data_IF_218192745289
#
_entry.id   IF_218192745289
#
_cell.length_a   1.000
_cell.length_b   1.000
_cell.length_c   1.000
_cell.angle_alpha   90.00
_cell.angle_beta   90.00
_cell.angle_gamma   90.00
#
_symmetry.space_group_name_H-M   'P 1'
#
loop_
_entity.id
_entity.type
_entity.pdbx_description
1 polymer ?
#
# COMPACT_ATOMS: atom_id res chain seq x y z
N UNK A 1 -10.87 -20.92 -34.71
CA UNK A 1 -11.81 -19.70 -33.80
C UNK A 1 -12.29 -20.86 -32.67
N UNK A 2 -12.20 -19.75 -31.45
CA UNK A 2 -12.42 -20.08 -30.35
C UNK A 2 -13.77 -20.57 -29.97
N UNK A 3 -14.19 -21.78 -29.55
CA UNK A 3 -15.60 -22.67 -29.97
C UNK A 3 -16.47 -21.91 -28.38
N UNK A 4 -15.98 -20.70 -27.47
CA UNK A 4 -16.48 -20.66 -26.49
C UNK A 4 -16.02 -18.99 -26.54
N UNK A 5 -16.65 -18.87 -25.17
CA UNK A 5 -16.49 -17.35 -24.50
C UNK A 5 -16.49 -17.59 -23.25
N UNK A 6 -15.66 -16.34 -22.60
CA UNK A 6 -15.64 -15.60 -21.00
C UNK A 6 -16.59 -14.83 -20.80
N UNK A 7 -17.89 -15.26 -20.15
CA UNK A 7 -18.45 -13.74 -19.25
C UNK A 7 -17.86 -13.97 -18.01
N UNK A 8 -17.50 -12.31 -17.37
CA UNK A 8 -17.34 -12.24 -16.80
C UNK A 8 -18.72 -10.99 -16.13
N UNK A 9 -17.66 -11.36 -15.19
CA UNK A 9 -18.70 -10.32 -13.53
C UNK A 9 -18.12 -9.88 -12.53
N UNK A 10 -18.82 -9.23 -11.71
CA UNK A 10 -17.90 -8.93 -10.50
C UNK A 10 -17.54 -10.03 -9.30
N UNK A 11 -17.81 -11.43 -9.83
CA UNK A 11 -17.52 -12.65 -8.89
C UNK A 11 -16.70 -13.34 -9.89
N UNK A 12 -16.49 -13.43 -10.91
CA UNK A 12 -15.64 -14.18 -11.72
C UNK A 12 -16.02 -14.34 -13.36
N UNK A 13 -15.57 -15.59 -13.68
CA UNK A 13 -15.43 -15.72 -14.77
C UNK A 13 -16.34 -16.90 -15.27
N UNK A 14 -17.12 -17.22 -15.72
CA UNK A 14 -17.77 -18.46 -16.83
C UNK A 14 -17.83 -18.31 -18.00
N UNK A 15 -17.46 -19.69 -18.46
CA UNK A 15 -17.22 -20.28 -20.08
C UNK A 15 -18.53 -20.71 -20.47
N UNK A 16 -18.74 -20.02 -21.70
CA UNK A 16 -20.18 -20.20 -21.97
C UNK A 16 -19.73 -20.98 -23.46
N UNK A 17 -20.46 -22.29 -23.44
CA UNK A 17 -20.04 -22.69 -24.78
C UNK A 17 -20.98 -22.96 -25.98
N UNK A 18 -20.69 -22.11 -26.86
CA UNK A 18 -20.90 -21.81 -28.47
C UNK A 18 -21.53 -22.71 -29.54
N UNK A 19 -20.96 -23.77 -29.08
CA UNK A 19 -21.07 -25.30 -29.97
C UNK A 19 -22.43 -26.09 -29.54
N UNK A 20 -22.59 -25.95 -28.44
CA UNK A 20 -24.41 -26.45 -28.03
C UNK A 20 -25.01 -25.31 -28.26
N UNK A 21 -25.61 -24.11 -29.11
CA UNK A 21 -26.38 -23.25 -28.98
C UNK A 21 -27.51 -24.06 -29.43
N UNK A 22 -28.50 -24.14 -28.79
CA UNK A 22 -30.09 -25.14 -29.28
C UNK A 22 -30.83 -23.97 -29.81
N UNK A 23 -30.60 -23.01 -30.42
CA UNK A 23 -31.14 -21.67 -30.72
C UNK A 23 -31.24 -22.05 -32.44
N UNK A 24 -32.43 -22.52 -33.26
CA UNK A 24 -32.35 -22.33 -34.46
C UNK A 24 -32.49 -21.46 -35.71
N UNK A 25 -32.42 -19.72 -34.60
CA UNK A 25 -32.65 -18.62 -34.97
C UNK A 25 -32.10 -17.93 -34.96
N UNK A 26 -30.41 -17.52 -34.80
CA UNK A 26 -29.69 -16.57 -34.10
C UNK A 26 -28.26 -16.63 -35.25
N UNK A 27 -28.32 -15.75 -36.04
CA UNK A 27 -27.06 -15.22 -36.49
C UNK A 27 -25.32 -14.87 -35.64
N UNK A 28 -25.80 -15.23 -34.37
CA UNK A 28 -24.48 -14.79 -33.71
C UNK A 28 -23.46 -16.11 -33.47
N UNK A 29 -22.44 -15.84 -34.31
CA UNK A 29 -21.32 -16.50 -34.42
C UNK A 29 -20.19 -16.24 -33.58
N UNK A 30 -19.12 -16.80 -33.06
CA UNK A 30 -18.32 -16.19 -31.93
C UNK A 30 -17.45 -15.51 -32.68
N UNK A 31 -17.43 -14.94 -33.78
CA UNK A 31 -17.22 -13.66 -34.66
C UNK A 31 -17.73 -12.53 -34.37
N UNK A 32 -19.00 -12.19 -33.77
CA UNK A 32 -19.98 -11.14 -33.53
C UNK A 32 -19.54 -10.44 -32.16
N UNK A 33 -19.29 -11.41 -31.28
CA UNK A 33 -18.98 -11.30 -30.40
C UNK A 33 -17.30 -10.13 -29.92
N UNK A 34 -17.36 -9.26 -29.33
CA UNK A 34 -15.82 -8.83 -29.18
C UNK A 34 -15.42 -8.53 -27.93
N UNK A 35 -14.19 -8.37 -27.12
CA UNK A 35 -14.22 -8.09 -25.84
C UNK A 35 -14.84 -6.80 -25.75
N UNK A 36 -15.38 -6.80 -24.45
CA UNK A 36 -15.89 -5.52 -24.29
C UNK A 36 -17.66 -5.17 -24.15
N UNK A 37 -18.07 -6.20 -25.17
CA UNK A 37 -19.30 -6.20 -24.85
C UNK A 37 -19.68 -6.26 -23.86
N UNK A 38 -21.39 -5.69 -23.46
CA UNK A 38 -22.18 -6.29 -22.08
C UNK A 38 -22.93 -7.42 -23.06
N UNK A 39 -23.31 -8.67 -22.36
CA UNK A 39 -24.24 -9.54 -22.82
C UNK A 39 -24.96 -9.83 -21.62
N UNK A 40 -26.01 -10.59 -22.21
CA UNK A 40 -27.02 -11.16 -20.86
C UNK A 40 -27.15 -12.98 -21.37
N UNK A 41 -26.91 -13.41 -21.00
CA UNK A 41 -27.33 -15.27 -21.73
C UNK A 41 -27.80 -16.15 -20.83
N UNK A 42 -28.97 -16.53 -21.49
CA UNK A 42 -29.63 -17.71 -20.68
C UNK A 42 -29.38 -18.92 -20.94
N UNK A 43 -29.29 -20.18 -20.80
CA UNK A 43 -29.29 -21.24 -20.67
C UNK A 43 -28.83 -22.14 -19.75
N UNK A 44 -28.11 -23.33 -20.05
CA UNK A 44 -28.04 -24.30 -18.76
C UNK A 44 -26.85 -25.35 -18.53
N UNK A 45 -26.83 -24.87 -17.32
CA UNK A 45 -25.57 -25.56 -16.76
C UNK A 45 -25.21 -27.01 -16.67
N UNK A 46 -24.26 -27.15 -17.46
CA UNK A 46 -23.84 -28.33 -17.93
C UNK A 46 -22.28 -28.50 -17.12
N UNK A 47 -21.54 -29.69 -17.42
CA UNK A 47 -20.65 -29.81 -16.33
C UNK A 47 -19.64 -29.89 -18.01
N UNK A 48 -18.10 -29.55 -17.71
CA UNK A 48 -17.40 -29.45 -18.95
C UNK A 48 -16.48 -30.78 -18.63
N UNK A 49 -15.95 -31.20 -20.05
CA UNK A 49 -15.09 -31.91 -20.96
C UNK A 49 -13.93 -32.27 -20.08
N UNK A 50 -12.93 -30.81 -19.80
CA UNK A 50 -11.88 -30.71 -19.23
C UNK A 50 -12.04 -29.60 -18.38
N UNK A 51 -11.74 -30.11 -17.04
CA UNK A 51 -11.48 -28.86 -16.35
C UNK A 51 -10.76 -27.75 -16.16
N UNK A 52 -10.47 -26.45 -15.39
CA UNK A 52 -10.02 -25.23 -15.85
C UNK A 52 -9.65 -25.28 -14.46
N UNK A 53 -9.07 -24.00 -14.29
CA UNK A 53 -8.28 -23.52 -12.84
C UNK A 53 -8.99 -21.66 -12.74
N UNK A 54 -10.57 -22.02 -13.20
CA UNK A 54 -11.48 -20.76 -12.45
C UNK A 54 -12.05 -21.66 -11.62
N UNK A 55 -12.67 -20.85 -10.79
CA UNK A 55 -13.95 -21.24 -9.54
C UNK A 55 -14.84 -21.88 -10.13
N UNK A 56 -15.21 -21.49 -11.55
CA UNK A 56 -16.40 -22.49 -12.37
C UNK A 56 -15.60 -23.01 -13.31
N UNK A 57 -14.56 -23.77 -13.01
CA UNK A 57 -13.77 -24.69 -13.96
C UNK A 57 -14.23 -26.08 -14.36
N UNK A 58 -15.49 -26.51 -13.26
CA UNK A 58 -15.93 -27.67 -13.53
C UNK A 58 -17.32 -27.47 -14.29
N UNK A 59 -17.52 -26.44 -14.45
CA UNK A 59 -19.06 -26.28 -15.36
C UNK A 59 -18.72 -24.94 -16.15
N UNK A 60 -19.85 -24.90 -17.20
CA UNK A 60 -20.01 -24.19 -18.49
C UNK A 60 -20.99 -24.06 -18.68
N UNK A 61 -21.86 -23.06 -19.27
CA UNK A 61 -23.30 -22.69 -19.91
C UNK A 61 -23.77 -23.40 -21.41
N UNK A 62 -24.12 -24.03 -21.34
CA UNK A 62 -24.80 -24.12 -22.77
C UNK A 62 -25.77 -23.23 -23.49
N UNK A 63 -25.49 -22.22 -23.92
CA UNK A 63 -26.84 -20.83 -24.18
C UNK A 63 -28.05 -21.41 -24.91
N UNK A 64 -28.97 -20.81 -24.43
CA UNK A 64 -30.33 -21.35 -25.37
C UNK A 64 -30.88 -19.48 -25.94
N UNK A 65 -30.42 -18.62 -25.16
CA UNK A 65 -30.28 -17.54 -25.93
C UNK A 65 -29.01 -16.80 -25.03
N UNK A 66 -28.66 -15.54 -26.23
CA UNK A 66 -27.85 -14.97 -26.07
C UNK A 66 -28.17 -13.15 -26.59
N UNK A 67 -28.30 -12.17 -25.65
CA UNK A 67 -28.71 -10.80 -26.08
C UNK A 67 -27.84 -9.88 -26.10
N UNK A 68 -27.42 -9.40 -26.89
CA UNK A 68 -26.19 -7.88 -26.66
C UNK A 68 -26.83 -7.13 -25.95
N UNK A 69 -26.59 -6.46 -24.43
CA UNK A 69 -27.19 -5.61 -24.03
C UNK A 69 -26.96 -3.95 -24.20
N UNK A 70 -25.66 -4.12 -24.38
CA UNK A 70 -23.87 -2.86 -25.00
C UNK A 70 -23.07 -3.36 -26.12
N UNK A 71 -22.68 -3.02 -26.78
CA UNK A 71 -21.67 -3.22 -28.00
C UNK A 71 -20.75 -1.78 -27.64
N UNK A 72 -19.57 -1.79 -27.23
CA UNK A 72 -18.49 -0.34 -27.34
C UNK A 72 -18.26 0.13 -28.88
N UNK A 73 -19.06 1.47 -29.06
CA UNK A 73 -18.57 1.74 -30.27
C UNK A 73 -17.35 2.04 -30.75
N UNK A 74 -16.52 1.61 -30.02
CA UNK A 74 -14.94 2.37 -30.26
C UNK A 74 -13.95 0.57 -29.96
N UNK A 75 -13.15 0.49 -30.53
CA UNK A 75 -12.18 -0.20 -30.00
C UNK A 75 -11.70 0.19 -28.57
N UNK A 76 -11.49 -1.16 -28.12
CA UNK A 76 -11.07 -0.85 -26.50
C UNK A 76 -9.92 -0.43 -26.61
N UNK A 77 -9.42 0.63 -26.35
CA UNK A 77 -7.65 0.95 -25.79
C UNK A 77 -6.19 -0.48 -25.03
N UNK A 78 -7.97 -0.87 -23.90
CA UNK A 78 -6.94 -2.10 -23.37
C UNK A 78 -8.77 -2.83 -22.84
N UNK A 79 -8.11 -4.29 -23.04
CA UNK A 79 -8.70 -5.27 -22.11
C UNK A 79 -8.28 -5.58 -20.64
N UNK A 80 -9.18 -6.28 -20.14
CA UNK A 80 -8.99 -6.85 -18.99
C UNK A 80 -7.60 -7.68 -18.36
N UNK A 81 -7.27 -8.52 -19.74
CA UNK A 81 -6.32 -9.38 -19.52
C UNK A 81 -4.96 -8.56 -19.56
N UNK A 82 -4.89 -7.58 -20.12
CA UNK A 82 -3.55 -6.49 -21.11
C UNK A 82 -3.08 -5.02 -20.35
N UNK A 83 -4.18 -5.35 -18.94
CA UNK A 83 -4.34 -4.03 -17.95
C UNK A 83 -2.99 -4.07 -17.28
N UNK A 84 -2.36 -4.81 -16.62
CA UNK A 84 -1.02 -4.90 -16.42
C UNK A 84 0.44 -3.90 -17.33
N UNK A 85 -0.10 -4.55 -18.66
CA UNK A 85 1.09 -3.67 -19.84
C UNK A 85 0.83 -2.56 -20.31
N UNK A 86 -0.19 -1.87 -19.64
CA UNK A 86 -0.94 -0.62 -20.06
C UNK A 86 -0.16 0.44 -19.17
N UNK A 87 0.59 1.87 -19.97
CA UNK A 87 0.62 2.59 -18.96
C UNK A 87 -0.13 3.25 -17.94
N UNK A 88 0.19 3.89 -16.81
CA UNK A 88 -0.52 4.60 -15.88
C UNK A 88 -1.39 5.34 -16.69
N UNK A 89 -1.19 6.53 -17.55
CA UNK A 89 -1.42 7.69 -17.75
C UNK A 89 -2.56 7.14 -18.68
N UNK A 90 -2.54 6.25 -19.28
CA UNK A 90 -3.59 5.79 -20.18
C UNK A 90 -4.72 4.73 -19.07
N UNK A 91 -4.29 4.12 -18.23
CA UNK A 91 -5.38 3.73 -17.56
C UNK A 91 -6.11 4.68 -16.75
N UNK A 92 -5.25 5.83 -16.38
CA UNK A 92 -6.25 7.04 -15.54
C UNK A 92 -7.18 7.77 -16.54
N UNK A 93 -6.85 7.60 -17.74
CA UNK A 93 -7.40 8.47 -18.65
C UNK A 93 -8.86 7.76 -18.80
N UNK A 94 -8.59 6.21 -19.26
CA UNK A 94 -9.67 5.17 -19.22
C UNK A 94 -10.01 4.77 -17.72
N UNK A 95 -9.73 5.34 -16.46
CA UNK A 95 -10.13 4.88 -15.38
C UNK A 95 -11.17 3.76 -14.75
N UNK A 96 -12.56 4.19 -15.58
CA UNK A 96 -14.04 3.24 -15.75
C UNK A 96 -13.35 1.82 -16.47
N UNK A 97 -12.80 1.89 -17.22
CA UNK A 97 -12.35 0.38 -17.89
C UNK A 97 -10.97 -0.08 -16.97
N UNK A 98 -10.33 0.60 -16.26
CA UNK A 98 -9.38 -0.12 -15.11
C UNK A 98 -9.55 -0.55 -14.23
N UNK A 99 -11.04 0.09 -13.83
CA UNK A 99 -11.52 0.08 -12.52
C UNK A 99 -12.51 -1.52 -12.85
N UNK A 100 -12.37 -1.93 -13.81
CA UNK A 100 -12.39 -3.91 -14.27
C UNK A 100 -12.07 -4.73 -14.02
N UNK A 101 -10.43 -4.39 -13.51
CA UNK A 101 -8.90 -5.14 -13.36
C UNK A 101 -9.52 -5.76 -12.08
N UNK A 102 -9.05 -7.11 -11.82
CA UNK A 102 -9.50 -7.40 -10.46
C UNK A 102 -8.64 -6.43 -9.42
N UNK A 103 -7.30 -6.60 -9.55
CA UNK A 103 -6.74 -5.33 -8.44
C UNK A 103 -7.48 -4.33 -7.82
N UNK A 104 -7.95 -3.72 -9.05
CA UNK A 104 -8.83 -2.61 -8.53
C UNK A 104 -10.02 -2.90 -7.79
N UNK A 105 -10.63 -3.82 -8.28
CA UNK A 105 -12.28 -4.70 -7.42
C UNK A 105 -11.77 -5.01 -6.27
N UNK A 106 -10.71 -5.90 -6.11
CA UNK A 106 -10.15 -5.52 -5.04
C UNK A 106 -10.12 -4.84 -3.82
N UNK A 107 -8.93 -4.24 -4.23
CA UNK A 107 -8.66 -2.55 -3.53
C UNK A 107 -9.64 -1.97 -3.13
N UNK A 108 -10.93 -1.73 -3.79
CA UNK A 108 -11.96 -1.22 -3.13
C UNK A 108 -12.45 -1.82 -2.39
N UNK A 109 -12.94 -3.33 -2.64
CA UNK A 109 -14.51 -4.14 -1.44
C UNK A 109 -13.24 -4.14 -0.58
N UNK A 110 -11.55 -4.44 -0.85
CA UNK A 110 -11.28 -4.27 0.72
C UNK A 110 -11.07 -2.95 1.44
N UNK A 111 -10.99 -1.89 1.12
CA UNK A 111 -11.51 -0.58 1.19
C UNK A 111 -12.97 -0.11 1.87
N UNK A 112 -13.80 -0.47 0.93
CA UNK A 112 -14.98 -0.94 1.67
C UNK A 112 -15.14 -1.57 3.26
N UNK A 113 -15.08 -2.42 2.76
CA UNK A 113 -15.11 -3.27 4.19
C UNK A 113 -13.86 -2.70 5.65
N UNK A 114 -12.63 -2.56 4.84
CA UNK A 114 -12.27 -2.08 6.03
C UNK A 114 -12.55 -0.58 6.64
N UNK A 115 -13.55 0.40 5.84
CA UNK A 115 -13.72 1.32 6.16
C UNK A 115 -15.65 0.96 7.44
N UNK A 116 -15.91 -0.06 6.76
CA UNK A 116 -17.29 -0.94 7.81
C UNK A 116 -16.73 -0.97 8.99
N UNK A 117 -15.55 -1.90 8.77
CA UNK A 117 -14.94 -2.63 10.12
C UNK A 117 -14.47 -1.69 11.27
N UNK A 118 -14.15 -0.35 10.87
CA UNK A 118 -13.01 0.32 11.52
C UNK A 118 -14.58 0.99 12.22
N UNK A 119 -15.38 1.55 11.47
CA UNK A 119 -16.91 2.23 11.62
C UNK A 119 -17.73 1.48 12.82
N UNK A 120 -17.81 0.09 12.62
CA UNK A 120 -18.66 -0.25 13.53
C UNK A 120 -17.99 -0.64 14.27
N UNK A 121 -16.62 -1.42 14.91
CA UNK A 121 -15.91 -1.59 16.11
C UNK A 121 -16.00 0.02 16.92
N UNK A 122 -15.76 1.10 16.05
CA UNK A 122 -15.65 2.32 16.81
C UNK A 122 -16.91 2.73 17.60
N UNK A 123 -18.06 2.60 16.84
CA UNK A 123 -19.33 2.80 17.34
C UNK A 123 -19.74 1.87 18.44
N UNK A 124 -19.56 0.74 18.37
CA UNK A 124 -20.18 -0.49 19.35
C UNK A 124 -18.83 -0.56 20.60
N UNK A 125 -17.74 -0.04 20.46
CA UNK A 125 -16.71 -0.03 21.78
C UNK A 125 -16.94 1.03 22.41
N UNK A 126 -17.33 1.97 22.09
CA UNK A 126 -16.39 3.46 22.83
C UNK A 126 -17.54 4.47 22.65
N UNK A 127 -19.34 4.03 21.85
CA UNK A 127 -20.35 4.70 22.22
C UNK A 127 -20.78 6.47 22.04
N UNK A 128 -20.85 7.12 21.13
CA UNK A 128 -21.10 8.72 20.84
C UNK A 128 -20.48 9.37 19.63
N UNK A 129 -19.65 8.14 18.65
CA UNK A 129 -19.32 8.80 17.66
C UNK A 129 -20.55 9.22 16.45
N UNK A 130 -20.41 10.76 16.38
CA UNK A 130 -20.81 11.22 15.31
C UNK A 130 -20.34 11.94 14.68
N UNK A 131 -20.80 11.93 13.43
CA UNK A 131 -20.05 11.90 12.02
C UNK A 131 -20.44 13.46 11.06
N UNK A 132 -19.95 15.07 10.54
CA UNK A 132 -20.16 15.23 9.83
C UNK A 132 -19.59 15.39 8.37
N UNK A 133 -20.44 16.38 7.40
CA UNK A 133 -19.78 16.05 6.44
C UNK A 133 -19.13 17.88 5.68
N UNK A 134 -18.57 18.25 5.00
CA UNK A 134 -18.23 19.66 4.56
C UNK A 134 -17.30 19.23 3.31
N UNK A 135 -17.58 20.56 2.81
CA UNK A 135 -17.05 21.13 1.53
C UNK A 135 -17.47 22.69 1.26
N UNK A 136 -16.11 23.61 0.89
CA UNK A 136 -16.34 24.94 0.80
C UNK A 136 -15.86 25.43 -0.37
N UNK A 137 -16.54 26.57 -1.37
CA UNK A 137 -16.71 27.16 -2.42
C UNK A 137 -16.65 28.33 -2.79
N UNK A 138 -16.17 28.13 -3.76
CA UNK A 138 -16.21 30.39 -4.18
C UNK A 138 -17.48 30.74 -3.72
N UNK A 139 -17.86 31.93 -3.26
CA UNK A 139 -19.54 32.19 -2.34
C UNK A 139 -19.97 33.08 -3.87
N UNK A 140 -21.62 33.37 -3.25
CA UNK A 140 -22.09 34.10 -4.57
C UNK A 140 -22.11 35.80 -3.65
N UNK A 141 -21.32 35.85 -2.58
CA UNK A 141 -20.75 37.21 -1.71
C UNK A 141 -19.24 37.84 -2.68
N UNK A 142 -19.32 39.02 -3.21
CA UNK A 142 -18.31 39.23 -3.72
C UNK A 142 -17.44 39.71 -2.56
N UNK A 143 -16.01 39.33 -3.53
CA UNK A 143 -14.41 39.71 -2.20
C UNK A 143 -15.08 38.41 -0.84
N UNK A 144 -15.82 37.67 -0.99
CA UNK A 144 -15.63 36.45 0.37
C UNK A 144 -15.20 34.87 -0.49
N UNK A 145 -14.54 34.30 -0.16
CA UNK A 145 -14.58 32.95 -0.04
C UNK A 145 -14.48 31.88 1.01
N UNK A 146 -14.40 30.90 0.92
CA UNK A 146 -14.29 29.81 2.01
C UNK A 146 -12.91 29.16 1.44
N UNK A 147 -12.22 28.14 2.65
CA UNK A 147 -11.41 27.80 2.84
C UNK A 147 -12.06 25.86 3.09
N UNK A 148 -11.28 25.01 1.72
CA UNK A 148 -11.58 23.92 2.12
C UNK A 148 -10.88 23.03 3.07
N UNK A 149 -11.40 21.91 4.22
CA UNK A 149 -10.68 22.32 5.53
C UNK A 149 -9.56 21.25 4.80
N UNK A 150 -7.97 21.33 5.91
CA UNK A 150 -7.04 20.62 5.34
C UNK A 150 -7.28 19.08 6.55
N UNK A 151 -7.95 19.46 7.56
CA UNK A 151 -9.15 18.20 8.51
C UNK A 151 -10.05 19.13 9.27
N UNK A 152 -10.89 18.43 9.85
CA UNK A 152 -11.61 18.72 10.79
C UNK A 152 -11.39 19.31 12.22
N UNK A 153 -9.91 19.46 12.31
CA UNK A 153 -9.08 19.72 13.61
C UNK A 153 -10.16 21.28 14.34
N UNK A 154 -10.63 21.83 13.73
CA UNK A 154 -11.03 23.00 14.93
C UNK A 154 -12.50 22.37 14.97
N UNK A 155 -13.72 21.54 14.27
CA UNK A 155 -14.56 21.24 14.92
C UNK A 155 -14.70 20.41 15.77
N UNK A 156 -14.03 19.58 15.01
CA UNK A 156 -13.76 18.04 16.61
C UNK A 156 -13.27 18.73 17.74
N UNK A 157 -12.42 20.06 18.18
CA UNK A 157 -12.09 20.24 19.43
C UNK A 157 -13.25 21.30 19.37
N UNK A 158 -14.55 21.56 18.73
CA UNK A 158 -15.93 22.46 19.35
C UNK A 158 -16.38 21.88 19.23
N UNK A 159 -16.57 20.39 19.20
CA UNK A 159 -17.68 19.27 19.43
C UNK A 159 -17.30 18.73 21.14
N UNK A 160 -16.08 18.66 21.63
CA UNK A 160 -15.56 18.47 22.54
C UNK A 160 -16.18 19.30 23.82
N UNK A 161 -15.83 20.70 23.94
CA UNK A 161 -16.44 21.70 24.22
C UNK A 161 -17.85 21.93 24.33
N UNK A 162 -18.70 20.94 23.04
CA UNK A 162 -19.87 21.44 22.99
C UNK A 162 -20.90 19.72 24.05
N UNK A 163 -19.68 19.17 24.40
CA UNK A 163 -19.93 18.15 25.43
C UNK A 163 -19.93 16.61 24.60
N UNK A 164 -19.69 16.13 23.28
CA UNK A 164 -19.87 15.04 22.63
C UNK A 164 -19.46 14.38 23.22
N UNK A 165 -18.13 14.32 24.02
CA UNK A 165 -17.06 12.99 24.82
C UNK A 165 -16.55 12.87 23.92
N UNK A 166 -16.57 11.90 22.89
CA UNK A 166 -15.98 10.83 21.90
C UNK A 166 -16.48 11.10 20.21
N UNK A 167 -16.04 11.51 19.46
CA UNK A 167 -16.00 12.38 18.00
C UNK A 167 -15.34 11.12 17.03
N UNK A 168 -16.02 11.25 16.16
CA UNK A 168 -15.30 10.38 14.88
C UNK A 168 -15.75 10.60 13.50
N UNK A 169 -15.13 10.90 11.88
CA UNK A 169 -15.72 11.31 11.11
C UNK A 169 -14.38 10.50 10.37
N UNK A 170 -15.16 9.83 9.13
CA UNK A 170 -14.50 9.39 8.03
C UNK A 170 -14.56 10.40 7.18
N UNK A 171 -13.56 11.48 7.18
CA UNK A 171 -13.50 12.55 6.82
C UNK A 171 -12.69 12.71 5.17
N UNK A 172 -12.88 13.59 4.05
CA UNK A 172 -12.37 13.92 3.06
C UNK A 172 -11.64 15.21 3.40
N UNK A 173 -10.46 15.16 3.09
CA UNK A 173 -9.36 16.22 3.25
C UNK A 173 -8.91 16.71 2.37
N UNK A 174 -8.26 18.21 2.07
CA UNK A 174 -7.85 18.80 1.19
C UNK A 174 -6.52 19.31 1.26
N UNK A 175 -5.57 19.33 0.20
CA UNK A 175 -4.12 19.79 0.77
C UNK A 175 -3.82 20.41 -1.02
N UNK A 176 -3.23 21.79 -1.00
CA UNK A 176 -3.14 22.01 -2.17
C UNK A 176 -1.08 22.12 -2.08
N UNK A 177 -0.77 20.66 -1.95
CA UNK A 177 0.73 20.46 -2.23
C UNK A 177 0.87 19.87 -3.47
N UNK A 178 2.47 20.46 -4.03
CA UNK A 178 2.96 19.56 -4.87
C UNK A 178 2.50 18.02 -4.79
N UNK A 179 1.82 17.32 -5.86
CA UNK A 179 1.98 15.90 -5.95
C UNK A 179 3.57 15.07 -5.91
N UNK A 180 3.36 14.15 -4.77
CA UNK A 180 3.68 12.99 -4.83
C UNK A 180 3.43 11.93 -4.81
N UNK A 181 4.04 10.84 -5.03
CA UNK A 181 3.64 9.48 -5.74
C UNK A 181 2.82 8.84 -4.29
N UNK A 182 3.07 9.41 -2.79
CA UNK A 182 2.05 9.10 -2.01
C UNK A 182 0.80 10.22 -1.74
N UNK A 183 0.95 11.14 -2.47
CA UNK A 183 -0.05 12.43 -2.30
C UNK A 183 -1.02 13.01 -3.44
N UNK A 184 -2.19 12.63 -2.58
CA UNK A 184 -2.85 13.34 -3.54
C UNK A 184 -3.69 14.64 -3.16
N UNK A 185 -4.79 15.51 -4.10
CA UNK A 185 -5.29 16.87 -3.09
C UNK A 185 -6.49 16.57 -2.42
N UNK A 186 -7.00 15.54 -2.68
CA UNK A 186 -7.84 15.04 -2.28
C UNK A 186 -7.69 13.78 -1.28
N UNK A 187 -7.93 13.35 0.07
CA UNK A 187 -7.50 12.10 0.81
C UNK A 187 -8.58 11.92 1.67
N UNK A 188 -8.57 10.29 2.78
CA UNK A 188 -9.52 10.37 3.68
C UNK A 188 -8.88 10.24 4.43
N UNK A 189 -9.75 10.88 6.07
CA UNK A 189 -9.19 10.67 7.24
C UNK A 189 -9.76 9.56 7.76
N UNK A 190 -9.49 8.72 8.72
CA UNK A 190 -10.32 8.22 10.34
C UNK A 190 -9.80 9.59 11.19
N UNK A 191 -10.82 10.64 11.18
CA UNK A 191 -10.33 11.27 12.13
C UNK A 191 -11.26 11.18 13.38
N UNK A 192 -10.21 11.46 14.82
CA UNK A 192 -11.12 10.75 16.13
C UNK A 192 -10.66 11.70 17.29
N UNK A 193 -11.63 12.45 17.81
CA UNK A 193 -10.99 13.13 19.09
C UNK A 193 -12.35 12.33 19.98
N UNK A 194 -11.74 12.65 21.41
CA UNK A 194 -12.06 11.89 22.27
C UNK A 194 -11.67 13.59 23.97
N UNK A 195 -12.59 13.56 24.96
CA UNK A 195 -12.28 14.23 26.28
C UNK A 195 -12.43 13.28 27.47
N UNK A 196 -11.56 14.34 28.57
CA UNK A 196 -11.02 13.61 29.25
C UNK A 196 -9.60 12.46 29.78
N UNK A 197 -9.47 12.32 28.30
CA UNK A 197 -8.13 10.86 28.38
C UNK A 197 -6.73 11.64 28.15
N UNK A 198 -5.83 10.69 28.09
CA UNK A 198 -4.59 10.73 28.09
C UNK A 198 -4.19 9.78 27.00
N UNK A 199 -2.76 10.45 26.76
CA UNK A 199 -2.13 9.72 25.67
C UNK A 199 -2.37 8.22 25.22
N UNK A 200 -2.13 7.17 26.22
CA UNK A 200 -2.30 5.76 26.43
C UNK A 200 -3.46 5.87 26.02
N UNK A 201 -4.63 6.00 26.49
CA UNK A 201 -6.50 6.11 26.03
C UNK A 201 -6.40 6.03 24.36
N UNK A 202 -5.95 7.42 23.81
CA UNK A 202 -6.04 7.03 22.46
C UNK A 202 -4.92 6.43 21.90
N UNK A 203 -3.94 6.00 21.89
CA UNK A 203 -2.77 4.82 21.35
C UNK A 203 -3.69 3.62 21.61
N UNK A 204 -4.52 3.36 22.73
CA UNK A 204 -5.37 2.09 23.08
C UNK A 204 -6.08 1.67 21.70
N UNK A 205 -7.59 2.90 21.71
CA UNK A 205 -8.40 2.81 20.83
C UNK A 205 -8.08 2.66 19.35
N UNK A 206 -6.86 3.47 18.99
CA UNK A 206 -6.35 2.89 17.84
C UNK A 206 -5.48 1.61 17.49
N UNK A 207 -4.44 1.31 18.27
CA UNK A 207 -4.50 0.09 18.25
C UNK A 207 -5.42 -1.18 18.23
N UNK A 208 -6.27 -0.80 18.98
CA UNK A 208 -7.73 -1.95 18.92
C UNK A 208 -8.29 -1.85 17.25
N UNK A 209 -8.70 -0.74 17.00
CA UNK A 209 -9.42 -0.34 16.21
C UNK A 209 -8.79 -1.09 14.72
N UNK A 210 -7.05 -1.26 14.67
CA UNK A 210 -6.22 -1.44 14.06
C UNK A 210 -6.62 -3.14 13.83
N UNK A 211 -6.55 -3.54 15.41
CA UNK A 211 -6.39 -5.12 15.46
C UNK A 211 -7.72 -5.71 15.12
N UNK A 212 -8.67 -5.06 15.79
CA UNK A 212 -10.12 -5.49 14.99
C UNK A 212 -10.70 -5.29 13.81
N UNK A 213 -9.46 -4.76 12.93
CA UNK A 213 -9.36 -5.21 11.40
C UNK A 213 -8.47 -6.23 10.84
N UNK A 214 -7.68 -6.89 11.39
CA UNK A 214 -6.60 -7.46 11.70
C UNK A 214 -6.99 -8.93 10.40
N UNK A 215 -8.42 -9.56 10.71
CA UNK A 215 -8.32 -10.67 9.90
C UNK A 215 -8.52 -9.92 8.33
N UNK A 216 -9.32 -9.15 7.93
CA UNK A 216 -9.56 -8.71 6.67
C UNK A 216 -7.89 -8.43 6.08
N UNK A 217 -7.15 -7.94 6.73
CA UNK A 217 -6.14 -8.34 6.50
C UNK A 217 -5.06 -9.49 6.07
N UNK A 218 -5.30 -10.46 6.81
CA UNK A 218 -4.59 -11.41 6.36
C UNK A 218 -5.42 -12.15 5.59
N UNK A 219 -6.81 -11.87 4.97
CA UNK A 219 -7.45 -12.22 4.10
C UNK A 219 -7.05 -11.93 2.35
N UNK A 220 -6.47 -10.73 2.32
CA UNK A 220 -5.74 -9.62 1.34
C UNK A 220 -4.31 -10.35 1.24
N UNK A 221 -3.82 -10.40 2.41
CA UNK A 221 -1.99 -10.65 2.02
C UNK A 221 -2.48 -12.38 1.50
N UNK A 222 -3.08 -13.28 1.94
CA UNK A 222 -3.29 -14.47 1.54
C UNK A 222 -2.12 -14.80 2.22
N UNK A 223 -1.93 -14.56 3.79
CA UNK A 223 -0.81 -15.36 4.92
C UNK A 223 -1.56 -15.79 6.11
N UNK A 224 -2.04 -17.14 6.21
CA UNK A 224 -2.62 -17.06 7.66
C UNK A 224 -1.90 -17.17 8.45
N UNK A 225 -0.91 -17.30 8.38
CA UNK A 225 0.55 -17.33 9.64
C UNK A 225 0.80 -15.63 9.59
N UNK A 226 0.12 -14.83 9.40
CA UNK A 226 0.25 -13.10 9.36
C UNK A 226 -0.26 -13.12 11.31
N UNK A 227 0.99 -13.04 11.83
CA UNK A 227 0.64 -12.56 13.49
C UNK A 227 0.16 -11.05 13.76
N UNK A 228 -0.79 -11.09 14.51
CA UNK A 228 -1.54 -9.65 14.90
C UNK A 228 -0.07 -8.50 15.25
N UNK A 229 0.35 -7.37 14.55
CA UNK A 229 1.22 -6.68 15.06
C UNK A 229 1.10 -6.44 16.57
N UNK A 230 2.54 -6.45 17.00
CA UNK A 230 2.45 -5.44 18.15
C UNK A 230 3.27 -4.34 17.96
N UNK A 231 2.54 -3.22 18.46
CA UNK A 231 2.55 -2.30 18.26
C UNK A 231 3.68 -1.10 19.54
N UNK A 232 5.19 -1.40 19.16
CA UNK A 232 5.97 -1.01 19.91
C UNK A 232 6.16 0.49 20.04
N UNK A 233 6.74 1.07 21.45
CA UNK A 233 7.00 2.40 21.21
C UNK A 233 8.59 2.59 21.49
N UNK A 234 8.52 3.65 20.45
CA UNK A 234 10.01 4.33 20.40
C UNK A 234 10.27 5.81 20.27
N UNK A 235 10.97 6.36 20.94
CA UNK A 235 10.85 7.85 21.53
C UNK A 235 11.33 8.38 19.97
N UNK A 236 11.19 9.63 19.52
CA UNK A 236 11.58 10.44 18.30
C UNK A 236 13.18 10.01 18.22
N UNK A 237 13.88 10.64 19.30
CA UNK A 237 14.78 10.89 19.26
C UNK A 237 16.05 9.39 18.88
N UNK A 238 15.19 8.23 20.07
CA UNK A 238 15.72 6.82 19.54
C UNK A 238 15.53 6.34 17.93
N UNK A 239 14.45 7.13 17.25
CA UNK A 239 13.94 6.57 15.73
C UNK A 239 14.71 7.38 14.84
N UNK A 240 15.28 8.95 15.46
CA UNK A 240 16.63 9.27 14.62
C UNK A 240 17.65 8.63 14.28
N UNK A 241 17.98 8.49 16.14
CA UNK A 241 19.73 8.23 16.39
C UNK A 241 19.46 6.76 15.94
N UNK A 242 18.87 5.43 15.46
CA UNK A 242 18.98 4.52 15.23
C UNK A 242 18.92 4.19 13.85
N UNK A 243 17.68 5.00 13.54
CA UNK A 243 17.30 4.84 11.89
C UNK A 243 17.02 6.05 11.35
N UNK A 244 17.17 6.97 11.08
CA UNK A 244 17.09 8.30 10.60
C UNK A 244 15.95 8.56 10.27
N UNK A 245 15.10 8.43 10.61
CA UNK A 245 13.70 8.49 10.42
C UNK A 245 12.53 8.29 11.18
N UNK A 246 11.57 9.30 11.66
CA UNK A 246 10.36 9.04 12.96
C UNK A 246 9.42 8.13 12.56
N UNK A 247 9.60 7.49 11.27
CA UNK A 247 8.77 6.04 10.45
C UNK A 247 9.76 5.06 10.38
N UNK A 248 10.42 4.44 10.97
CA UNK A 248 11.41 3.62 10.79
C UNK A 248 10.38 2.55 10.45
N UNK A 249 11.15 1.61 9.43
CA UNK A 249 10.77 0.10 9.29
C UNK A 249 11.40 -0.40 9.71
N UNK A 250 10.91 -1.41 11.02
CA UNK A 250 11.93 -2.42 11.76
C UNK A 250 11.23 -3.76 11.12
N UNK A 251 11.14 -4.22 9.85
CA UNK A 251 11.18 -5.61 9.27
C UNK A 251 12.32 -6.46 8.82
N UNK A 252 13.70 -5.35 8.80
CA UNK A 252 15.06 -5.43 8.84
C UNK A 252 15.25 -4.54 9.67
N UNK A 253 16.82 -5.27 9.79
CA UNK A 253 18.06 -4.61 10.46
C UNK A 253 18.45 -3.55 10.20
N UNK A 254 19.82 -3.28 10.11
CA UNK A 254 20.68 -2.22 10.31
C UNK A 254 20.40 -1.01 10.88
N UNK A 255 20.09 -0.92 11.97
CA UNK A 255 20.21 -0.04 12.90
C UNK A 255 21.71 0.56 12.72
N UNK A 256 21.77 1.56 12.67
CA UNK A 256 22.88 2.78 12.86
C UNK A 256 23.33 2.96 14.42
N UNK A 257 24.28 3.25 14.72
CA UNK A 257 24.68 3.43 16.22
C UNK A 257 25.69 4.92 16.38
N UNK A 258 25.55 5.74 17.38
CA UNK A 258 26.50 7.08 17.07
C UNK A 258 27.49 6.89 18.59
N UNK A 259 28.49 6.73 17.80
CA UNK A 259 29.90 6.70 19.21
C UNK A 259 29.63 7.60 19.87
N UNK A 260 30.29 7.79 20.99
CA UNK A 260 29.81 8.81 22.00
C UNK A 260 31.67 9.60 21.91
N UNK A 261 32.38 9.34 21.37
CA UNK A 261 33.95 9.95 21.32
C UNK A 261 34.70 10.45 19.56
N UNK A 262 33.46 9.92 18.79
CA UNK A 262 33.61 10.27 16.85
C UNK A 262 31.63 10.81 16.75
N UNK A 263 32.36 11.54 15.42
CA UNK A 263 31.49 11.94 14.89
C UNK A 263 31.22 11.33 13.63
N UNK A 264 31.30 9.81 13.82
CA UNK A 264 31.06 8.43 12.59
C UNK A 264 29.44 8.13 13.11
N UNK A 265 28.94 8.10 12.33
CA UNK A 265 27.64 7.49 11.89
C UNK A 265 27.59 6.17 11.39
N UNK A 266 27.40 4.56 11.35
CA UNK A 266 26.62 4.01 10.78
C UNK A 266 26.51 3.10 10.93
N UNK A 267 26.08 1.61 10.39
CA UNK A 267 25.20 0.64 9.96
C UNK A 267 26.30 -0.51 9.46
N UNK A 268 26.30 -1.52 10.09
CA UNK A 268 26.62 -3.09 9.85
C UNK A 268 26.06 -3.55 8.78
N UNK A 269 26.57 -4.52 7.62
CA UNK A 269 26.03 -4.98 6.48
C UNK A 269 26.57 -6.81 6.88
N UNK A 270 25.81 -7.39 7.33
CA UNK A 270 27.13 -8.29 7.43
C UNK A 270 27.50 -8.77 5.60
N UNK A 271 28.51 -9.99 5.89
CA UNK A 271 29.16 -10.70 4.99
C UNK A 271 28.07 -11.25 4.14
N UNK A 272 27.56 -11.88 4.40
CA UNK A 272 26.46 -12.57 3.93
C UNK A 272 25.49 -11.84 3.13
N UNK A 273 24.90 -10.46 3.15
CA UNK A 273 24.64 -9.50 2.42
C UNK A 273 25.06 -8.69 1.89
N UNK A 274 26.45 -8.43 2.38
CA UNK A 274 27.26 -7.65 1.26
C UNK A 274 27.84 -8.85 -0.02
N UNK A 275 28.24 -9.77 0.10
CA UNK A 275 28.73 -10.88 -1.08
C UNK A 275 27.71 -10.68 -2.03
N UNK A 276 26.52 -10.16 -1.74
CA UNK A 276 25.17 -10.54 -2.94
C UNK A 276 25.43 -9.20 -3.45
N UNK A 277 25.92 -7.98 -3.04
CA UNK A 277 25.60 -6.85 -3.61
C UNK A 277 27.08 -6.82 -4.83
N UNK A 278 26.84 -6.39 -5.86
CA UNK A 278 27.53 -5.93 -7.10
C UNK A 278 28.07 -5.01 -6.64
N UNK A 279 29.54 -4.38 -7.50
CA UNK A 279 29.70 -3.14 -7.27
C UNK A 279 28.81 -1.82 -7.93
N UNK A 280 27.96 -2.11 -8.53
CA UNK A 280 27.20 -1.81 -9.28
C UNK A 280 26.03 -1.14 -8.29
N UNK A 281 25.55 -2.09 -7.71
CA UNK A 281 24.22 -2.43 -6.37
C UNK A 281 24.92 -0.87 -5.45
N UNK A 282 25.80 -1.26 -5.13
CA UNK A 282 26.63 -0.31 -4.36
C UNK A 282 26.74 1.12 -4.37
N UNK A 283 27.07 1.15 -6.04
CA UNK A 283 26.85 2.56 -6.89
C UNK A 283 25.80 3.35 -6.95
N UNK A 284 24.60 2.48 -7.19
CA UNK A 284 23.32 3.04 -7.15
C UNK A 284 22.87 3.64 -6.21
N UNK A 285 23.42 2.72 -4.71
CA UNK A 285 22.72 3.55 -3.85
C UNK A 285 23.25 4.95 -3.03
N UNK A 286 24.93 4.93 -3.22
CA UNK A 286 25.85 6.23 -2.88
C UNK A 286 24.87 6.94 -3.95
N UNK A 287 24.45 7.04 -5.26
CA UNK A 287 24.44 7.73 -6.35
C UNK A 287 22.88 8.41 -6.29
N UNK A 288 21.86 7.50 -5.83
CA UNK A 288 20.50 7.87 -5.16
C UNK A 288 20.59 8.28 -4.01
N UNK A 289 21.65 8.26 -2.83
CA UNK A 289 21.12 9.03 -1.76
C UNK A 289 21.90 10.69 -1.99
N UNK A 290 22.99 10.65 -2.83
CA UNK A 290 23.58 11.75 -3.27
C UNK A 290 22.37 12.60 -3.98
N UNK A 291 21.61 12.33 -4.45
CA UNK A 291 20.63 12.66 -5.54
C UNK A 291 19.78 13.77 -4.17
N UNK A 292 19.16 12.85 -3.57
CA UNK A 292 18.13 12.94 -2.85
C UNK A 292 18.40 13.71 -1.45
N UNK A 293 19.63 13.39 -0.92
CA UNK A 293 20.41 14.12 0.34
C UNK A 293 21.31 15.42 0.21
N UNK A 294 22.28 15.30 -0.99
CA UNK A 294 23.16 15.71 -1.11
C UNK A 294 24.71 15.43 -0.36
N UNK A 295 24.45 14.28 0.13
CA UNK A 295 25.48 13.97 0.74
C UNK A 295 25.85 12.42 0.29
N UNK A 296 26.93 12.22 0.62
CA UNK A 296 27.68 10.91 0.54
C UNK A 296 27.64 10.14 1.29
N UNK A 297 27.23 8.76 1.16
CA UNK A 297 27.87 7.93 2.18
C UNK A 297 28.80 7.28 1.53
N UNK A 298 29.61 6.57 2.65
CA UNK A 298 30.62 5.77 2.24
C UNK A 298 30.81 4.55 2.96
N UNK A 299 31.70 3.11 2.61
CA UNK A 299 31.40 2.26 2.78
C UNK A 299 32.70 1.54 2.97
N UNK A 300 32.98 1.04 3.93
CA UNK A 300 34.55 -0.20 3.82
C UNK A 300 34.21 -1.52 4.57
N UNK A 301 35.27 -2.55 4.03
CA UNK A 301 35.19 -3.94 5.03
C UNK A 301 35.55 -3.65 5.97
N UNK A 302 35.19 -3.84 7.45
CA UNK A 302 35.77 -3.51 8.74
C UNK A 302 36.86 -4.28 9.01
N UNK A 303 37.62 -5.38 8.17
CA UNK A 303 38.83 -5.91 8.56
C UNK A 303 40.18 -4.89 7.99
N UNK A 304 39.49 -3.90 7.14
CA UNK A 304 40.49 -3.06 7.18
C UNK A 304 40.04 -1.36 7.35
N UNK A 305 39.66 -1.66 8.41
CA UNK A 305 39.19 -0.22 8.80
C UNK A 305 40.29 0.92 9.10
N UNK A 306 40.44 1.96 9.44
CA UNK A 306 41.33 2.61 10.01
C UNK A 306 41.07 2.48 11.84
N UNK A 307 42.14 3.28 12.35
CA UNK A 307 41.77 2.94 13.71
C UNK A 307 40.34 4.43 14.50
N UNK A 308 40.72 5.29 13.71
CA UNK A 308 39.40 6.32 13.89
C UNK A 308 37.62 5.54 13.86
N UNK A 309 37.72 4.69 13.15
CA UNK A 309 36.54 3.73 13.33
C UNK A 309 36.47 2.33 14.35
N UNK A 310 37.55 2.63 14.97
CA UNK A 310 37.28 1.49 15.85
C UNK A 310 36.34 1.16 16.77
N UNK A 311 35.54 2.49 17.50
CA UNK A 311 34.59 3.03 18.78
C UNK A 311 33.30 2.40 17.65
N UNK A 312 33.22 3.18 16.54
CA UNK A 312 31.53 2.91 15.64
C UNK A 312 31.98 0.61 15.25
N UNK A 313 33.14 0.00 14.72
CA UNK A 313 32.64 -1.44 14.88
C UNK A 313 32.72 -1.95 15.82
N UNK A 314 33.21 -1.33 16.97
CA UNK A 314 32.77 -2.20 18.33
C UNK A 314 31.53 -2.11 19.01
N UNK A 315 30.96 -1.01 19.00
CA UNK A 315 29.83 -0.87 18.69
C UNK A 315 28.70 -1.76 17.71
N UNK A 316 28.98 -1.66 16.66
CA UNK A 316 28.12 -2.56 15.78
C UNK A 316 28.55 -3.88 15.80
N UNK A 317 29.17 -4.40 16.47
CA UNK A 317 29.59 -5.66 16.92
C UNK A 317 29.91 -6.20 15.04
N UNK A 318 30.46 -5.39 14.77
CA UNK A 318 30.99 -5.93 13.13
C UNK A 318 32.52 -6.36 13.40
N UNK A 319 32.17 -7.73 12.37
CA UNK A 319 33.10 -8.86 12.35
C UNK A 319 34.33 -8.41 11.06
N UNK A 320 35.35 -9.01 10.99
CA UNK A 320 36.28 -8.02 9.77
C UNK A 320 35.39 -8.78 8.75
N UNK A 321 34.67 -9.26 8.03
CA UNK A 321 34.46 -9.42 6.90
C UNK A 321 32.43 -8.67 6.45
N UNK A 322 32.51 -8.41 7.87
CA UNK A 322 31.15 -7.60 7.63
C UNK A 322 31.96 -6.03 6.74
N UNK A 323 30.71 -5.41 6.45
CA UNK A 323 30.68 -3.82 5.45
C UNK A 323 30.18 -3.21 6.79
N UNK A 324 30.64 -1.45 6.87
CA UNK A 324 30.26 -0.74 7.13
C UNK A 324 30.09 0.36 6.52
N UNK A 325 28.86 0.66 6.35
CA UNK A 325 28.40 2.15 6.03
C UNK A 325 28.12 3.14 6.87
N UNK A 326 28.72 4.06 6.39
CA UNK A 326 29.01 5.03 7.20
C UNK A 326 28.61 6.69 6.55
N UNK A 327 28.47 7.84 7.63
CA UNK A 327 28.29 8.86 7.21
C UNK A 327 29.33 9.70 8.30
N UNK A 328 30.04 11.20 7.92
CA UNK A 328 31.09 11.74 8.98
C UNK A 328 30.06 13.09 9.40
N UNK A 329 29.97 13.34 10.39
CA UNK A 329 28.86 13.87 11.17
C UNK A 329 27.59 13.32 11.79
N UNK A 330 26.85 14.05 12.73
CA UNK A 330 26.15 13.31 13.47
C UNK A 330 24.51 14.31 13.68
N UNK A 331 24.44 15.48 12.65
CA UNK A 331 22.88 15.87 12.51
C UNK A 331 22.01 15.16 11.82
N UNK A 332 20.88 15.94 12.27
CA UNK A 332 19.78 15.34 11.66
C UNK A 332 19.89 15.18 9.83
N UNK A 333 20.58 15.78 9.40
CA UNK A 333 20.61 15.79 7.75
C UNK A 333 21.37 14.14 7.03
N UNK A 334 22.70 13.67 8.39
CA UNK A 334 23.28 12.96 7.79
C UNK A 334 22.72 11.76 8.64
N UNK A 335 21.92 12.16 9.67
CA UNK A 335 21.32 10.74 10.27
C UNK A 335 19.57 10.19 9.66
N UNK A 336 18.71 11.41 8.38
CA UNK A 336 18.33 10.91 7.40
C UNK A 336 19.06 10.26 5.99
N UNK A 337 20.25 10.53 5.59
CA UNK A 337 20.63 10.45 4.75
C UNK A 337 21.38 8.67 4.95
N UNK A 338 21.90 8.36 6.24
CA UNK A 338 22.18 7.05 6.45
C UNK A 338 20.68 5.91 6.66
N UNK A 339 19.44 6.82 7.57
CA UNK A 339 18.12 6.04 7.20
C UNK A 339 17.79 5.49 5.84
N UNK A 340 17.89 6.79 4.63
CA UNK A 340 17.58 6.32 3.41
C UNK A 340 18.51 5.19 2.53
N UNK A 341 19.93 5.80 2.78
CA UNK A 341 20.73 4.20 2.87
C UNK A 341 20.47 2.76 2.95
N UNK A 342 19.72 2.76 4.48
CA UNK A 342 19.36 1.98 4.84
C UNK A 342 18.36 1.45 4.40
N UNK A 343 17.28 1.77 4.06
CA UNK A 343 16.13 1.35 3.33
C UNK A 343 16.01 0.88 1.92
N UNK A 344 17.04 1.74 0.89
CA UNK A 344 17.68 1.33 -0.02
C UNK A 344 18.41 -0.09 -0.28
N UNK A 345 19.51 -0.24 0.54
CA UNK A 345 20.02 -1.41 0.56
C UNK A 345 18.91 -2.53 1.21
N UNK A 346 17.88 -2.61 1.85
CA UNK A 346 17.44 -3.23 1.94
C UNK A 346 16.60 -3.60 1.15
N UNK A 347 15.82 -2.93 0.54
CA UNK A 347 15.18 -3.29 -0.79
C UNK A 347 15.78 -3.78 -2.22
N UNK A 348 17.17 -3.26 -2.23
CA UNK A 348 17.68 -4.54 -3.01
C UNK A 348 17.91 -5.59 -2.51
N UNK A 349 18.64 -5.93 -1.13
CA UNK A 349 18.48 -7.73 -0.79
C UNK A 349 16.72 -7.95 -0.94
N UNK A 350 15.95 -7.61 -0.73
CA UNK A 350 15.00 -7.86 -0.81
C UNK A 350 14.44 -9.15 -2.11
N UNK A 351 14.38 -8.16 -3.46
CA UNK A 351 14.54 -8.05 -4.65
C UNK A 351 15.41 -9.10 -5.22
N UNK A 352 16.83 -9.66 -4.34
CA UNK A 352 17.81 -10.25 -4.39
C UNK A 352 17.57 -11.58 -3.86
N UNK A 353 16.18 -11.86 -2.49
CA UNK A 353 15.64 -12.78 -1.78
C UNK A 353 16.48 -13.13 -0.57
N UNK A 354 17.52 -12.25 -0.09
CA UNK A 354 18.26 -12.16 0.58
C UNK A 354 17.53 -11.57 2.13
N UNK A 355 16.36 -10.70 2.13
CA UNK A 355 15.58 -10.44 3.12
C UNK A 355 14.05 -10.61 3.08
N UNK A 356 13.96 -11.22 3.89
CA UNK A 356 12.36 -11.34 4.21
C UNK A 356 11.90 -10.43 4.94
N UNK A 357 10.83 -9.79 4.27
CA UNK A 357 9.62 -8.81 5.13
C UNK A 357 9.11 -8.54 5.83
N UNK A 358 9.08 -10.04 6.37
CA UNK A 358 8.42 -10.80 7.34
C UNK A 358 9.00 -11.24 8.75
N UNK A 359 10.08 -10.83 8.84
CA UNK A 359 10.69 -11.20 10.42
C UNK A 359 10.59 -9.33 11.21
N UNK A 360 9.03 -9.34 11.55
CA UNK A 360 9.37 -8.57 13.02
C UNK A 360 10.04 -8.62 14.00
N UNK A 361 11.21 -7.78 13.85
CA UNK A 361 12.06 -7.67 14.52
C UNK A 361 12.11 -7.74 16.03
N UNK A 362 11.65 -8.90 16.47
CA UNK A 362 11.71 -9.32 18.02
C UNK A 362 13.15 -8.90 18.18
N UNK A 363 13.62 -7.64 18.63
CA UNK A 363 14.44 -7.10 20.29
C UNK A 363 13.94 -5.67 20.11
#
# INVERSE_FOLDING_TARGET
MSNFILLWDAFGLTQINLLQTIAEDQDFTSSTLKPGYVIHVTGTVIARPVKDNMSTGEIEVAPRAITVLNAPRVALPFTRSLMTEVNEQVRLKYRFLDLRSEVLQRNLRFRSALILRMRQYLCETYVNFQGAQEFVVPTRNAGFFYSLPQSPQQFKQLLMVGGIDRYMQIARCFRDEASRADRQPEFTQLDLEMSFVEMEDVFQVIQDTLSACWDLIREVKLDENAVQPSFGRMDYKTCMSRFGTDKPDLRFGFSFCEPTSSDLIGFRVSASHASCLSHSDWKKVRTLVKELTGLNVSSFKAGFAPSEFKELIENLRAGSDDYVVFVRGSSDAQKKCLGLARTELAQMLHQKGMLDRCLIAQN
#
